data_IF_544998544544
#
_entry.id   IF_544998544544
#
_cell.length_a   1.000
_cell.length_b   1.000
_cell.length_c   1.000
_cell.angle_alpha   90.00
_cell.angle_beta   90.00
_cell.angle_gamma   90.00
#
_symmetry.space_group_name_H-M   'P 1'
#
loop_
_entity.id
_entity.type
_entity.pdbx_description
1 polymer ?
#
# COMPACT_ATOMS: atom_id res chain seq x y z
N UNK A 1 -44.85 -25.71 -18.66
CA UNK A 1 -43.53 -26.18 -19.10
C UNK A 1 -42.75 -24.72 -18.65
N UNK A 2 -42.13 -25.20 -17.51
CA UNK A 2 -41.38 -24.35 -15.85
C UNK A 2 -40.38 -24.19 -16.83
N UNK A 3 -39.83 -22.40 -17.10
CA UNK A 3 -38.38 -22.10 -17.61
C UNK A 3 -37.23 -21.80 -16.03
N UNK A 4 -36.90 -22.88 -15.69
CA UNK A 4 -35.68 -22.89 -14.65
C UNK A 4 -34.80 -21.67 -14.65
N UNK A 5 -35.08 -20.69 -14.50
CA UNK A 5 -33.41 -19.46 -13.96
C UNK A 5 -32.57 -20.32 -13.98
N UNK A 6 -31.73 -20.65 -15.26
CA UNK A 6 -30.24 -20.50 -14.32
C UNK A 6 -29.59 -19.69 -13.64
N UNK A 7 -29.34 -20.20 -12.09
CA UNK A 7 -28.61 -19.21 -11.77
C UNK A 7 -27.32 -18.94 -11.64
N UNK A 8 -27.21 -17.91 -12.73
CA UNK A 8 -25.28 -17.73 -12.95
C UNK A 8 -24.78 -17.73 -11.42
N UNK A 9 -23.71 -18.84 -11.35
CA UNK A 9 -23.10 -18.96 -10.33
C UNK A 9 -21.88 -17.71 -10.70
N UNK A 10 -22.21 -16.39 -9.97
CA UNK A 10 -21.02 -15.75 -10.04
C UNK A 10 -20.67 -15.73 -8.72
N UNK A 11 -19.63 -16.84 -8.63
CA UNK A 11 -18.67 -16.67 -7.32
C UNK A 11 -18.51 -15.89 -6.28
N UNK A 12 -18.57 -15.31 -5.00
CA UNK A 12 -18.08 -14.33 -4.21
C UNK A 12 -17.11 -12.94 -4.85
N UNK A 13 -17.17 -12.11 -5.26
CA UNK A 13 -16.13 -11.29 -5.50
C UNK A 13 -15.32 -10.66 -4.37
N UNK A 14 -13.89 -10.82 -4.23
CA UNK A 14 -12.90 -10.91 -3.22
C UNK A 14 -12.02 -9.19 -3.98
N UNK A 15 -12.03 -8.97 -3.03
CA UNK A 15 -10.93 -7.54 -2.58
C UNK A 15 -10.14 -7.69 -1.71
N UNK A 16 -8.82 -7.69 -2.18
CA UNK A 16 -7.35 -7.31 -1.28
C UNK A 16 -6.95 -6.36 -1.44
N UNK A 17 -6.91 -5.53 -0.06
CA UNK A 17 -6.16 -4.25 0.34
C UNK A 17 -4.23 -4.09 0.97
N UNK A 18 -3.60 -3.78 0.12
CA UNK A 18 -2.48 -3.76 1.08
C UNK A 18 -2.01 -2.18 1.21
N UNK A 19 -1.37 -2.16 2.39
CA UNK A 19 -1.38 -0.64 2.93
C UNK A 19 -0.03 -0.33 3.29
N UNK A 20 0.36 1.02 3.42
CA UNK A 20 1.54 1.88 3.23
C UNK A 20 2.34 1.12 4.61
N UNK A 21 3.50 1.37 4.96
CA UNK A 21 4.39 0.63 5.73
C UNK A 21 5.72 0.95 5.79
N UNK A 22 6.40 1.62 4.45
CA UNK A 22 7.97 1.95 4.06
C UNK A 22 8.47 0.51 4.10
N UNK A 23 9.73 0.45 3.95
CA UNK A 23 10.47 -0.44 3.68
C UNK A 23 10.50 -1.59 4.52
N UNK A 24 9.62 -1.69 6.30
CA UNK A 24 9.72 -2.44 6.96
C UNK A 24 8.24 -3.13 6.23
N UNK A 25 7.03 -2.26 6.20
CA UNK A 25 6.10 -2.88 5.65
C UNK A 25 6.29 -3.71 4.07
N UNK A 26 6.61 -3.28 3.15
CA UNK A 26 7.79 -4.13 2.09
C UNK A 26 7.77 -5.42 2.97
N UNK A 27 8.20 -5.50 3.54
CA UNK A 27 9.23 -6.80 3.77
C UNK A 27 8.43 -7.51 4.68
N UNK A 28 6.94 -7.23 5.86
CA UNK A 28 6.63 -7.85 6.53
C UNK A 28 5.40 -7.88 5.42
N UNK A 29 4.45 -7.36 4.71
CA UNK A 29 3.86 -7.71 3.84
C UNK A 29 4.06 -8.85 2.62
N UNK A 30 5.52 -8.94 1.98
CA UNK A 30 5.68 -9.58 1.48
C UNK A 30 5.81 -11.12 2.71
N UNK A 31 6.84 -11.15 3.47
CA UNK A 31 6.53 -12.30 4.77
C UNK A 31 5.07 -13.22 5.10
N UNK A 32 4.43 -12.02 5.40
CA UNK A 32 2.99 -12.60 5.81
C UNK A 32 2.18 -13.31 4.46
N UNK A 33 2.82 -12.60 3.57
CA UNK A 33 1.64 -13.23 1.69
C UNK A 33 1.99 -14.46 1.67
N UNK A 34 3.58 -14.54 1.50
CA UNK A 34 4.59 -15.67 1.55
C UNK A 34 4.13 -16.75 2.58
N UNK A 35 4.21 -16.42 3.75
CA UNK A 35 3.61 -17.55 4.56
C UNK A 35 2.00 -17.94 4.58
N UNK A 36 0.87 -16.79 4.20
CA UNK A 36 -0.13 -17.44 3.50
C UNK A 36 -0.51 -17.87 2.30
N UNK A 37 0.44 -18.35 1.39
CA UNK A 37 0.19 -18.70 -0.09
C UNK A 37 0.70 -19.84 0.22
N UNK A 38 2.02 -20.45 1.57
CA UNK A 38 2.33 -21.69 1.89
C UNK A 38 1.55 -22.13 2.63
N UNK A 39 0.66 -21.67 3.47
CA UNK A 39 0.02 -21.81 3.79
C UNK A 39 -1.72 -22.72 2.96
N UNK A 40 -1.27 -22.66 1.87
CA UNK A 40 -2.50 -22.80 0.54
C UNK A 40 -3.94 -21.77 0.70
N UNK A 41 -3.39 -20.66 0.75
CA UNK A 41 -4.47 -19.53 0.91
C UNK A 41 -3.92 -18.78 -0.47
N UNK A 42 -4.99 -19.05 -1.58
CA UNK A 42 -4.83 -18.32 -3.16
C UNK A 42 -5.39 -17.14 -3.07
N UNK A 43 -4.08 -15.97 -2.73
CA UNK A 43 -4.40 -14.36 -2.00
C UNK A 43 -4.70 -13.71 -3.94
N UNK A 44 -3.36 -14.62 -4.85
CA UNK A 44 -3.88 -14.29 -6.27
C UNK A 44 -5.20 -14.55 -6.90
N UNK A 45 -6.36 -15.41 -6.95
CA UNK A 45 -7.59 -15.18 -6.91
C UNK A 45 -8.27 -14.08 -6.42
N UNK A 46 -7.53 -12.83 -6.00
CA UNK A 46 -8.46 -12.07 -5.49
C UNK A 46 -9.18 -11.17 -6.76
N UNK A 47 -10.47 -10.91 -7.03
CA UNK A 47 -10.96 -9.85 -8.43
C UNK A 47 -9.97 -8.81 -8.57
N UNK A 48 -9.82 -8.12 -7.35
CA UNK A 48 -8.78 -7.06 -7.47
C UNK A 48 -8.00 -7.04 -6.15
N UNK A 49 -6.60 -6.43 -6.18
CA UNK A 49 -5.57 -5.59 -5.28
C UNK A 49 -5.37 -4.01 -5.30
N UNK A 50 -5.62 -3.81 -4.18
CA UNK A 50 -5.42 -2.31 -4.24
C UNK A 50 -4.33 -2.39 -3.15
N UNK A 51 -2.92 -1.26 -3.56
CA UNK A 51 -1.64 -1.35 -3.05
C UNK A 51 -1.69 0.62 -2.69
N UNK A 52 -1.03 0.69 -1.56
CA UNK A 52 -0.99 1.89 -1.35
C UNK A 52 0.74 1.85 -0.61
N UNK A 53 1.44 2.67 -1.07
CA UNK A 53 2.62 2.90 -0.47
C UNK A 53 3.72 1.43 -1.03
N UNK A 54 4.04 0.94 0.59
CA UNK A 54 4.75 -0.65 0.61
C UNK A 54 3.58 -1.55 -0.30
N UNK A 55 2.39 -1.32 0.15
CA UNK A 55 1.49 -2.50 -0.86
C UNK A 55 1.81 -2.08 -1.90
N UNK A 56 1.51 -1.01 -2.72
CA UNK A 56 1.71 -1.27 -4.35
C UNK A 56 2.88 -2.17 -4.88
N UNK A 57 4.32 -1.78 -3.74
CA UNK A 57 4.95 -2.54 -4.42
C UNK A 57 4.82 -4.30 -4.06
N UNK A 58 4.15 -4.53 -3.53
CA UNK A 58 3.60 -6.14 -2.92
C UNK A 58 2.72 -6.08 -3.71
N UNK A 59 1.74 -5.90 -4.03
CA UNK A 59 0.53 -5.84 -5.13
C UNK A 59 0.79 -6.38 -6.36
N UNK A 60 2.20 -5.43 -6.72
CA UNK A 60 2.36 -5.99 -8.28
C UNK A 60 3.35 -6.91 -8.05
N UNK A 61 3.77 -7.54 -6.71
CA UNK A 61 4.40 -8.85 -7.10
C UNK A 61 3.78 -9.97 -6.61
N UNK A 62 2.77 -9.95 -6.01
CA UNK A 62 1.19 -10.92 -5.85
C UNK A 62 0.90 -10.97 -7.11
N UNK A 63 0.68 -9.95 -8.05
CA UNK A 63 0.14 -10.31 -9.45
C UNK A 63 1.06 -10.64 -10.40
N UNK A 64 2.41 -10.64 -10.08
CA UNK A 64 3.13 -11.48 -10.74
C UNK A 64 3.86 -12.63 -10.24
N UNK A 65 2.96 -13.53 -9.36
CA UNK A 65 3.59 -14.72 -8.86
C UNK A 65 5.12 -14.45 -8.42
N UNK A 66 5.48 -13.66 -7.91
CA UNK A 66 7.05 -13.45 -7.22
C UNK A 66 7.18 -12.93 -5.95
N UNK A 67 5.90 -13.67 -4.53
CA UNK A 67 5.91 -13.33 -3.38
C UNK A 67 7.47 -13.89 -2.91
N UNK A 68 7.56 -15.04 -3.13
CA UNK A 68 8.54 -15.66 -2.93
C UNK A 68 10.20 -15.27 -2.74
N UNK A 69 10.09 -15.02 -4.08
CA UNK A 69 11.67 -14.01 -4.72
C UNK A 69 11.51 -13.13 -3.95
N UNK A 70 10.24 -12.26 -3.98
CA UNK A 70 10.49 -10.90 -3.61
C UNK A 70 10.84 -11.18 -1.23
N UNK A 71 10.53 -12.44 -1.12
CA UNK A 71 10.63 -12.53 0.51
C UNK A 71 12.16 -13.05 0.39
N UNK A 72 12.61 -13.61 -0.40
CA UNK A 72 14.29 -13.96 -0.09
C UNK A 72 15.89 -12.47 -0.46
N UNK A 73 14.79 -11.90 -1.77
CA UNK A 73 15.37 -10.46 -1.81
C UNK A 73 15.62 -9.86 -0.44
N UNK A 74 14.46 -9.99 0.88
CA UNK A 74 14.56 -9.08 2.23
C UNK A 74 16.07 -10.06 2.75
N UNK A 75 16.70 -11.39 2.88
CA UNK A 75 17.80 -11.56 3.24
C UNK A 75 19.03 -11.40 2.81
N UNK A 76 19.12 -10.66 1.26
CA UNK A 76 20.30 -9.87 0.86
C UNK A 76 20.89 -9.03 1.57
N UNK A 77 22.15 -9.24 2.10
CA UNK A 77 23.21 -7.95 2.75
C UNK A 77 23.37 -7.14 2.47
N UNK A 78 22.46 -6.00 3.09
CA UNK A 78 22.74 -4.43 2.63
C UNK A 78 23.47 -3.75 3.55
N UNK A 79 24.12 -4.18 3.86
CA UNK A 79 25.39 -3.70 4.65
C UNK A 79 26.42 -2.84 3.78
N UNK A 80 26.41 -1.67 4.17
CA UNK A 80 27.12 -0.26 2.93
C UNK A 80 26.38 -0.04 1.70
N UNK A 81 25.09 -0.34 1.69
CA UNK A 81 24.29 0.31 0.58
C UNK A 81 23.88 1.57 1.47
N UNK A 82 23.71 3.07 0.67
CA UNK A 82 23.10 3.80 1.06
C UNK A 82 21.29 3.59 0.97
N UNK A 83 21.14 4.02 2.83
CA UNK A 83 19.68 4.30 2.56
C UNK A 83 18.71 5.13 1.73
N UNK A 84 17.65 4.56 1.51
CA UNK A 84 16.40 4.93 0.96
C UNK A 84 16.16 6.43 0.78
N UNK A 85 16.39 7.17 2.07
CA UNK A 85 15.91 8.47 2.51
C UNK A 85 16.80 10.05 2.32
N UNK A 86 16.60 10.32 1.37
CA UNK A 86 16.92 11.15 0.83
C UNK A 86 16.39 12.72 1.91
N UNK A 87 15.76 12.56 3.13
CA UNK A 87 15.21 13.25 3.49
C UNK A 87 15.89 14.40 3.83
N UNK A 88 15.80 15.61 3.74
CA UNK A 88 16.39 16.47 3.90
C UNK A 88 16.11 17.24 5.83
N UNK A 89 14.74 17.21 5.58
CA UNK A 89 14.11 17.13 7.73
C UNK A 89 13.22 16.44 7.59
N UNK A 90 13.53 15.21 8.42
CA UNK A 90 12.64 14.24 8.56
C UNK A 90 11.84 14.58 9.70
N UNK A 91 12.49 15.98 10.87
CA UNK A 91 11.38 16.59 11.91
C UNK A 91 10.34 17.18 11.46
N UNK A 92 10.73 18.09 10.41
CA UNK A 92 9.79 18.54 9.46
C UNK A 92 8.70 17.80 9.27
N UNK A 93 9.20 16.90 8.11
CA UNK A 93 8.24 15.83 7.48
C UNK A 93 7.08 15.42 8.88
N UNK A 94 7.57 14.82 9.83
CA UNK A 94 6.53 14.45 10.93
C UNK A 94 5.83 15.28 11.30
N UNK A 95 6.07 16.54 11.44
CA UNK A 95 5.52 17.98 11.66
C UNK A 95 4.39 17.92 11.24
N UNK A 96 4.71 18.04 9.93
CA UNK A 96 3.85 18.70 8.27
C UNK A 96 2.82 17.47 8.57
N UNK A 97 3.29 16.10 8.45
CA UNK A 97 2.33 15.52 8.11
C UNK A 97 0.83 15.05 9.73
N UNK A 98 2.07 15.28 10.81
CA UNK A 98 0.81 15.05 11.90
C UNK A 98 0.11 16.33 12.31
N UNK A 99 0.25 17.30 11.81
CA UNK A 99 -0.50 18.82 11.64
C UNK A 99 -2.06 18.16 10.76
N UNK A 100 -1.59 17.79 9.80
CA UNK A 100 -2.42 17.18 8.69
C UNK A 100 -3.53 16.19 9.72
N UNK A 101 -2.85 15.04 10.39
CA UNK A 101 -3.62 14.07 10.70
C UNK A 101 -4.67 15.16 12.15
N UNK A 102 -4.18 16.10 12.22
CA UNK A 102 -5.30 16.59 13.59
C UNK A 102 -6.46 17.87 12.39
N UNK A 103 -6.07 17.92 11.33
CA UNK A 103 -6.06 19.36 11.15
C UNK A 103 -8.04 19.01 10.30
N UNK A 104 -8.90 20.49 11.02
CA UNK A 104 -10.26 20.53 10.49
C UNK A 104 -10.29 21.51 9.44
N UNK A 105 -9.07 21.43 8.74
CA UNK A 105 -9.70 22.41 7.54
C UNK A 105 -10.60 21.96 6.26
N UNK A 106 -10.44 20.36 6.67
CA UNK A 106 -10.94 19.74 5.53
C UNK A 106 -10.26 18.72 4.35
N UNK A 107 -9.88 17.18 4.37
CA UNK A 107 -9.59 16.70 3.81
C UNK A 107 -8.60 17.06 2.41
N UNK A 108 -9.10 17.73 1.53
CA UNK A 108 -8.43 17.97 -0.09
C UNK A 108 -7.83 19.54 0.38
N UNK A 109 -8.39 20.33 1.25
CA UNK A 109 -7.35 21.59 1.61
C UNK A 109 -6.13 21.39 2.36
N UNK A 110 -6.13 19.97 3.23
CA UNK A 110 -5.63 19.60 4.30
C UNK A 110 -3.95 19.02 3.57
N UNK A 111 -4.85 17.79 2.21
CA UNK A 111 -3.70 16.99 1.25
C UNK A 111 -2.86 18.15 0.36
N UNK A 112 -3.40 19.43 -0.09
CA UNK A 112 -3.22 20.45 -0.91
C UNK A 112 -2.22 20.96 -0.06
N UNK A 113 -2.11 21.09 1.02
CA UNK A 113 -1.04 21.80 1.86
C UNK A 113 0.35 21.20 2.29
N UNK A 114 -0.01 19.57 2.41
CA UNK A 114 0.73 18.47 2.52
C UNK A 114 1.81 18.57 1.16
N UNK A 115 0.92 18.71 -0.19
CA UNK A 115 1.66 18.43 -1.54
C UNK A 115 2.34 19.70 -1.57
N UNK A 116 1.87 20.63 -1.12
CA UNK A 116 2.49 22.11 -1.42
C UNK A 116 4.16 22.09 -0.54
N UNK A 117 4.34 21.54 0.68
CA UNK A 117 5.52 20.91 1.17
C UNK A 117 6.18 20.40 0.95
N UNK A 118 5.52 19.44 -0.19
CA UNK A 118 6.55 18.34 -0.71
C UNK A 118 6.93 19.25 -2.74
N UNK A 119 6.44 20.01 -2.93
CA UNK A 119 6.54 20.73 -4.00
C UNK A 119 7.77 21.85 -3.42
N UNK A 120 7.41 22.29 -2.05
CA UNK A 120 8.67 23.11 -1.76
C UNK A 120 10.32 22.36 -1.81
N UNK A 121 10.04 21.18 -1.25
CA UNK A 121 11.37 20.33 -0.95
C UNK A 121 12.22 19.80 -2.37
N UNK A 122 11.07 19.81 -3.25
CA UNK A 122 11.50 18.73 -4.12
C UNK A 122 10.64 19.59 -5.82
N UNK A 123 11.76 19.52 -6.70
CA UNK A 123 11.43 19.59 -7.77
C UNK A 123 11.02 18.45 -8.91
N UNK A 124 9.69 17.82 -8.62
CA UNK A 124 8.95 16.86 -9.70
C UNK A 124 10.05 15.82 -10.95
N UNK A 125 9.96 17.83 -11.90
CA UNK A 125 10.49 17.81 -13.28
C UNK A 125 12.26 16.86 -13.07
N UNK A 126 12.73 16.89 -12.46
CA UNK A 126 14.06 17.18 -12.03
C UNK A 126 14.73 15.99 -11.28
N UNK A 127 14.05 15.51 -9.72
CA UNK A 127 13.83 14.78 -8.76
C UNK A 127 13.55 13.44 -8.67
N UNK A 128 12.62 13.06 -9.55
CA UNK A 128 11.59 12.16 -9.42
C UNK A 128 12.47 10.47 -10.24
N UNK A 129 13.33 11.11 -11.24
CA UNK A 129 13.90 9.76 -11.91
C UNK A 129 14.58 8.19 -10.95
N UNK A 130 15.12 9.68 -9.98
CA UNK A 130 16.02 7.95 -9.00
C UNK A 130 15.08 7.52 -8.59
N UNK A 131 13.37 8.00 -7.81
CA UNK A 131 12.71 7.42 -6.82
C UNK A 131 12.22 6.29 -7.96
N UNK A 132 11.71 6.47 -9.26
CA UNK A 132 11.21 5.81 -10.53
C UNK A 132 12.33 4.57 -10.48
N UNK A 133 13.75 5.08 -10.52
CA UNK A 133 14.46 3.68 -11.04
C UNK A 133 14.72 2.92 -9.27
N UNK A 134 14.22 3.26 -8.16
CA UNK A 134 14.64 2.88 -7.23
C UNK A 134 13.42 1.56 -7.15
N UNK A 135 12.24 2.25 -7.40
CA UNK A 135 10.97 1.75 -7.17
C UNK A 135 11.01 0.35 -8.65
N UNK A 136 11.72 0.68 -9.78
CA UNK A 136 11.54 0.12 -10.58
C UNK A 136 12.65 -1.21 -10.21
N UNK A 137 13.48 -1.37 -9.17
CA UNK A 137 14.29 -2.04 -9.21
C UNK A 137 13.58 -3.08 -7.69
N UNK A 138 12.60 -2.81 -7.00
CA UNK A 138 11.58 -3.78 -6.24
C UNK A 138 10.49 -4.77 -7.26
N UNK A 139 10.67 -4.21 -8.46
CA UNK A 139 9.08 -4.66 -8.97
C UNK A 139 9.72 -6.05 -10.30
N UNK A 140 9.06 -6.83 -10.36
CA UNK A 140 9.36 -7.82 -10.97
C UNK A 140 8.81 -7.70 -13.20
N UNK A 141 8.08 -6.79 -12.50
CA UNK A 141 7.22 -6.82 -14.43
C UNK A 141 7.10 -5.03 -14.08
N UNK A 142 7.48 -4.65 -15.56
CA UNK A 142 7.09 -2.77 -15.69
C UNK A 142 6.11 -2.83 -16.90
N UNK A 143 5.37 -3.60 -16.88
CA UNK A 143 3.52 -3.49 -17.74
C UNK A 143 2.70 -3.76 -16.51
N UNK A 144 1.48 -3.47 -17.02
CA UNK A 144 0.48 -3.57 -16.05
C UNK A 144 -0.10 -5.04 -16.40
N UNK A 145 -0.09 -5.65 -14.93
CA UNK A 145 -1.00 -7.66 -15.41
C UNK A 145 -2.81 -7.24 -16.17
N UNK A 146 -2.63 -8.11 -16.54
CA UNK A 146 -4.08 -8.11 -16.85
C UNK A 146 -5.34 -7.95 -16.08
N UNK A 147 -4.76 -8.82 -15.05
CA UNK A 147 -5.58 -8.99 -13.48
C UNK A 147 -5.92 -7.51 -12.85
N UNK A 148 -7.03 -7.38 -12.26
CA UNK A 148 -7.10 -6.23 -11.41
C UNK A 148 -6.44 -5.78 -10.56
N UNK A 149 -5.29 -4.75 -11.02
CA UNK A 149 -4.52 -3.91 -10.18
C UNK A 149 -4.67 -2.32 -9.73
N UNK A 150 -5.13 -2.31 -8.51
CA UNK A 150 -5.28 -0.56 -8.01
C UNK A 150 -3.72 -0.18 -7.28
N UNK A 151 -3.33 1.21 -7.91
CA UNK A 151 -2.86 1.71 -6.98
C UNK A 151 -3.12 3.34 -6.78
N UNK A 152 -2.99 3.74 -5.21
CA UNK A 152 -3.54 4.66 -4.69
C UNK A 152 -2.06 5.82 -4.86
N UNK A 153 -2.34 7.09 -5.16
CA UNK A 153 -1.57 8.41 -4.83
C UNK A 153 -2.32 9.28 -4.59
N UNK A 154 -1.91 10.75 -4.19
CA UNK A 154 -2.93 11.66 -4.29
C UNK A 154 -1.51 12.48 -5.08
N UNK A 155 -2.35 13.53 -5.82
CA UNK A 155 -2.23 14.89 -6.40
C UNK A 155 -1.73 15.53 -6.05
N UNK A 156 -0.23 16.37 -5.93
CA UNK A 156 0.49 17.06 -4.40
C UNK A 156 -0.21 18.79 -5.03
N UNK A 157 -0.66 18.63 -6.39
CA UNK A 157 -0.74 20.36 -6.45
C UNK A 157 -2.39 20.62 -5.95
N UNK A 158 -3.52 19.62 -6.03
CA UNK A 158 -4.56 19.95 -5.93
C UNK A 158 -5.14 19.32 -4.80
N UNK A 159 -3.79 18.01 -4.11
CA UNK A 159 -4.74 17.30 -3.17
C UNK A 159 -5.89 16.27 -3.35
N UNK A 160 -6.11 16.11 -4.27
CA UNK A 160 -7.36 15.04 -4.85
C UNK A 160 -6.86 13.61 -4.76
N UNK A 161 -7.41 12.42 -3.97
CA UNK A 161 -7.02 11.19 -4.10
C UNK A 161 -7.12 10.83 -5.59
N UNK A 162 -6.53 9.64 -6.28
CA UNK A 162 -6.11 9.29 -7.50
C UNK A 162 -5.99 7.79 -7.54
N UNK A 163 -6.53 6.67 -8.29
CA UNK A 163 -6.24 5.59 -8.15
C UNK A 163 -6.09 5.14 -9.76
N UNK A 164 -4.55 4.86 -10.03
CA UNK A 164 -4.33 4.35 -11.37
C UNK A 164 -3.91 2.70 -11.36
N UNK A 165 -5.02 2.48 -12.60
CA UNK A 165 -4.94 0.87 -13.16
C UNK A 165 -4.25 0.95 -14.44
N UNK A 166 -4.69 0.04 -15.37
CA UNK A 166 -4.15 -0.61 -16.28
C UNK A 166 -4.84 0.39 -17.26
N UNK A 167 -6.14 0.79 -16.87
CA UNK A 167 -6.75 1.90 -17.97
C UNK A 167 -6.69 3.61 -17.70
N UNK A 168 -6.00 3.47 -16.85
CA UNK A 168 -5.14 5.31 -16.50
C UNK A 168 -4.61 6.02 -17.65
N UNK A 169 -3.78 4.79 -18.40
CA UNK A 169 -2.65 5.35 -19.27
C UNK A 169 -1.38 5.91 -18.22
N UNK A 170 -0.79 5.42 -17.07
CA UNK A 170 0.45 5.58 -16.39
C UNK A 170 0.63 4.50 -16.55
N UNK A 171 2.06 5.10 -16.58
CA UNK A 171 3.39 3.61 -16.75
C UNK A 171 3.24 2.91 -15.18
N UNK A 172 3.23 1.68 -15.07
CA UNK A 172 3.20 0.77 -13.69
C UNK A 172 4.37 1.42 -12.61
N UNK A 173 5.64 1.75 -13.33
CA UNK A 173 6.65 1.90 -12.32
C UNK A 173 6.42 3.26 -11.61
N UNK A 174 6.02 3.85 -12.22
CA UNK A 174 5.22 5.50 -12.16
C UNK A 174 4.83 5.77 -11.21
N UNK A 175 3.53 4.73 -11.21
CA UNK A 175 2.41 4.90 -10.60
C UNK A 175 2.54 3.99 -9.08
N UNK A 176 3.29 3.07 -9.37
CA UNK A 176 4.21 2.67 -7.95
C UNK A 176 5.31 3.53 -7.13
N UNK A 177 5.87 3.94 -7.74
CA UNK A 177 6.78 5.49 -7.73
C UNK A 177 5.91 6.39 -6.95
N UNK A 178 5.12 6.98 -7.45
CA UNK A 178 4.15 7.76 -6.87
C UNK A 178 3.37 7.69 -5.82
N UNK A 179 3.10 6.27 -5.77
CA UNK A 179 2.55 5.61 -4.47
C UNK A 179 3.40 5.96 -3.08
N UNK A 180 4.43 5.65 -3.42
CA UNK A 180 5.51 5.74 -2.49
C UNK A 180 6.36 7.08 -2.47
N UNK A 181 5.80 8.05 -2.73
CA UNK A 181 6.41 9.34 -2.87
C UNK A 181 6.06 10.23 -1.74
N UNK A 182 6.53 9.59 -0.25
CA UNK A 182 6.54 10.10 1.11
C UNK A 182 6.93 11.81 0.88
N UNK A 183 6.13 12.83 1.21
CA UNK A 183 5.92 14.16 1.43
C UNK A 183 7.72 14.46 2.38
N UNK A 184 8.30 15.40 1.73
CA UNK A 184 9.55 15.76 2.57
C UNK A 184 10.56 14.45 2.61
N UNK A 185 10.24 13.22 2.14
CA UNK A 185 11.38 11.97 2.13
C UNK A 185 11.63 11.50 1.20
N UNK A 186 11.09 11.49 -0.32
CA UNK A 186 10.90 11.67 -1.49
C UNK A 186 10.32 12.44 -2.33
N UNK A 187 10.72 12.42 -3.77
CA UNK A 187 10.08 13.74 -4.64
C UNK A 187 8.75 13.25 -4.96
N UNK A 188 8.09 13.93 -5.18
CA UNK A 188 6.69 13.90 -6.05
C UNK A 188 6.83 12.81 -7.57
N UNK A 189 6.13 12.19 -7.82
CA UNK A 189 6.53 11.59 -9.07
C UNK A 189 5.33 12.21 -10.39
N UNK A 190 6.12 12.61 -11.25
CA UNK A 190 5.40 13.74 -12.15
C UNK A 190 4.49 12.47 -13.14
N UNK A 191 3.52 12.11 -13.44
CA UNK A 191 2.85 11.55 -14.28
C UNK A 191 1.64 12.65 -15.09
N UNK A 192 1.55 12.13 -16.33
CA UNK A 192 0.78 13.19 -17.21
C UNK A 192 1.23 14.42 -16.68
N UNK A 193 2.32 15.30 -16.24
CA UNK A 193 2.06 16.56 -16.05
C UNK A 193 1.85 16.67 -14.89
N UNK A 194 1.44 16.06 -13.66
CA UNK A 194 1.29 16.49 -12.40
C UNK A 194 2.04 15.80 -11.40
N UNK A 195 2.26 16.09 -10.62
CA UNK A 195 3.23 15.67 -9.35
C UNK A 195 2.07 15.21 -8.51
N UNK A 196 2.46 13.36 -8.07
CA UNK A 196 1.60 12.69 -7.27
C UNK A 196 2.70 12.54 -6.18
N UNK A 197 2.24 12.29 -4.96
CA UNK A 197 2.50 11.93 -3.42
C UNK A 197 1.82 10.81 -3.40
N UNK A 198 2.25 10.26 -2.30
CA UNK A 198 2.39 8.91 -1.12
C UNK A 198 0.62 8.93 -1.08
N UNK A 199 -0.38 7.73 -1.66
CA UNK A 199 -1.21 7.80 -1.20
C UNK A 199 -1.96 7.65 0.25
N UNK A 200 -0.70 6.99 0.88
CA UNK A 200 -0.99 7.40 2.45
C UNK A 200 -1.14 8.36 2.82
N UNK A 201 -1.12 9.74 2.23
CA UNK A 201 -1.40 10.57 2.41
C UNK A 201 -3.11 10.94 2.40
N UNK A 202 -3.77 10.20 1.91
CA UNK A 202 -5.08 10.02 2.48
C UNK A 202 -5.84 9.26 3.59
N UNK A 203 -5.23 7.79 3.45
CA UNK A 203 -5.30 6.84 4.04
C UNK A 203 -4.26 5.75 4.26
N UNK A 204 -3.72 5.16 4.87
CA UNK A 204 -2.85 4.16 5.26
C UNK A 204 -3.12 2.69 4.23
N UNK A 205 -4.11 2.56 3.87
CA UNK A 205 -4.57 1.17 3.64
C UNK A 205 -5.52 1.73 2.21
N UNK A 206 -6.25 2.68 2.23
CA UNK A 206 -7.45 2.92 0.95
C UNK A 206 -8.46 1.79 0.93
N UNK A 207 -8.64 1.54 1.94
CA UNK A 207 -9.50 0.42 2.18
C UNK A 207 -11.22 0.51 1.03
N UNK A 208 -11.65 1.59 1.11
CA UNK A 208 -12.88 2.18 0.66
C UNK A 208 -12.73 1.77 -0.81
N UNK A 209 -11.34 2.24 -1.81
CA UNK A 209 -11.68 1.41 -3.01
C UNK A 209 -12.02 0.03 -3.54
N UNK A 210 -12.37 -0.77 -2.39
CA UNK A 210 -12.88 -1.79 -2.88
C UNK A 210 -14.30 -2.10 -2.44
N UNK A 211 -14.60 -1.01 -2.10
CA UNK A 211 -16.48 -1.50 -1.10
C UNK A 211 -17.69 -1.77 -2.08
N UNK A 212 -17.50 -2.19 -2.96
CA UNK A 212 -18.21 -2.97 -4.22
C UNK A 212 -17.75 -4.27 -4.22
N UNK A 213 -17.16 -5.05 -3.25
CA UNK A 213 -16.80 -6.34 -3.37
C UNK A 213 -17.33 -7.05 -1.92
N UNK A 214 -17.80 -8.12 -2.31
CA UNK A 214 -18.99 -8.46 -1.22
C UNK A 214 -17.49 -9.63 -0.37
N UNK A 215 -16.09 -9.70 -0.36
CA UNK A 215 -15.16 -9.99 0.39
C UNK A 215 -13.89 -9.29 0.41
N UNK A 216 -13.73 -9.21 1.90
CA UNK A 216 -12.53 -7.64 1.66
C UNK A 216 -11.43 -7.93 2.66
N UNK A 217 -10.17 -8.36 2.72
CA UNK A 217 -9.27 -8.76 3.63
C UNK A 217 -8.53 -7.16 3.21
N UNK A 218 -7.92 -6.94 4.60
CA UNK A 218 -6.97 -5.61 4.57
C UNK A 218 -6.26 -6.02 5.27
N UNK A 219 -5.12 -5.98 4.88
CA UNK A 219 -3.59 -6.26 4.94
C UNK A 219 -3.21 -4.68 5.46
N UNK A 220 -2.89 -4.52 6.94
CA UNK A 220 -2.42 -3.27 7.24
C UNK A 220 -1.12 -3.07 8.25
N UNK A 221 -0.26 -2.37 7.81
CA UNK A 221 1.22 -2.34 8.49
C UNK A 221 0.94 -1.69 9.96
N UNK A 222 0.36 -1.05 10.43
CA UNK A 222 0.07 -0.49 11.86
C UNK A 222 -0.96 0.04 11.87
N UNK A 223 -1.58 0.30 13.07
CA UNK A 223 -2.40 1.02 13.71
C UNK A 223 -3.05 2.59 13.30
N UNK A 224 -3.93 3.02 12.31
CA UNK A 224 -4.15 4.74 11.88
C UNK A 224 -4.70 5.58 13.14
N UNK A 225 -4.58 6.56 13.06
CA UNK A 225 -5.23 7.33 14.20
C UNK A 225 -7.05 6.99 14.14
N UNK A 226 -7.14 7.42 15.06
CA UNK A 226 -8.60 7.28 14.80
C UNK A 226 -9.73 8.07 14.26
N UNK A 227 -9.18 9.26 14.03
CA UNK A 227 -9.26 10.71 12.99
C UNK A 227 -8.10 11.21 12.70
N UNK A 228 -8.40 11.71 11.27
CA UNK A 228 -7.87 12.29 10.20
C UNK A 228 -8.14 13.04 9.18
N UNK A 229 -7.65 14.49 9.48
CA UNK A 229 -7.69 15.52 8.49
C UNK A 229 -8.06 15.30 7.29
N UNK A 230 -7.00 14.33 6.93
CA UNK A 230 -6.42 13.90 5.77
C UNK A 230 -7.39 12.85 4.86
N UNK A 231 -7.81 12.65 5.63
CA UNK A 231 -9.14 11.41 4.51
C UNK A 231 -9.34 9.96 5.63
N UNK A 232 -10.50 8.89 5.15
CA UNK A 232 -10.68 8.16 5.99
C UNK A 232 -9.85 7.43 6.64
N UNK A 233 -10.56 7.22 7.91
CA UNK A 233 -9.82 5.91 8.44
C UNK A 233 -10.08 4.84 8.02
N UNK A 234 -9.38 4.01 8.57
CA UNK A 234 -9.39 2.16 8.56
C UNK A 234 -10.45 2.03 9.54
N UNK A 235 -10.73 2.14 10.17
CA UNK A 235 -11.78 1.91 11.32
C UNK A 235 -13.09 2.40 10.79
N UNK A 236 -13.24 3.49 10.49
CA UNK A 236 -14.59 4.37 9.67
C UNK A 236 -15.02 3.46 8.69
N UNK A 237 -13.82 3.03 7.58
CA UNK A 237 -14.35 2.32 6.48
C UNK A 237 -14.51 0.91 6.69
N UNK A 238 -14.28 0.37 7.32
CA UNK A 238 -14.02 -0.84 7.96
C UNK A 238 -15.53 -0.80 8.73
N UNK A 239 -16.42 -0.09 9.43
CA UNK A 239 -17.53 0.30 9.99
C UNK A 239 -18.48 0.40 8.63
N UNK A 240 -18.05 1.19 7.55
CA UNK A 240 -19.27 0.98 6.71
C UNK A 240 -18.91 0.35 5.86
N UNK A 241 -17.87 -0.71 5.15
CA UNK A 241 -17.89 -2.07 4.68
C UNK A 241 -18.95 -2.99 5.06
N UNK A 242 -18.52 -3.39 6.45
CA UNK A 242 -18.96 -4.56 7.27
C UNK A 242 -20.78 -4.59 7.12
N UNK A 243 -21.62 -3.47 6.84
CA UNK A 243 -22.62 -2.69 6.48
C UNK A 243 -23.38 -3.81 5.27
N UNK A 244 -22.57 -4.49 4.29
CA UNK A 244 -22.79 -4.91 2.88
C UNK A 244 -21.69 -6.07 2.45
N UNK A 245 -20.72 -5.92 3.24
CA UNK A 245 -19.47 -7.01 3.02
C UNK A 245 -19.27 -7.43 4.10
N UNK A 246 -18.36 -9.17 3.78
CA UNK A 246 -17.40 -9.89 4.94
C UNK A 246 -16.19 -8.48 4.93
N UNK A 247 -15.66 -8.68 5.77
CA UNK A 247 -14.22 -8.09 6.17
C UNK A 247 -13.41 -8.46 7.03
N UNK A 248 -12.46 -8.97 6.99
CA UNK A 248 -11.37 -9.05 7.40
C UNK A 248 -10.37 -8.50 7.99
N UNK A 249 -9.45 -8.15 8.43
CA UNK A 249 -8.48 -6.84 8.97
C UNK A 249 -7.59 -7.63 9.64
N UNK A 250 -6.15 -7.92 8.64
CA UNK A 250 -4.71 -8.51 9.32
C UNK A 250 -4.26 -7.49 9.56
N UNK A 251 -3.87 -7.32 10.52
CA UNK A 251 -2.99 -5.96 11.11
C UNK A 251 -1.68 -6.46 11.74
N UNK A 252 -0.56 -6.14 11.62
CA UNK A 252 0.62 -6.19 12.20
C UNK A 252 0.85 -5.84 13.79
N UNK A 253 0.94 -7.18 14.54
CA UNK A 253 1.30 -7.64 15.69
C UNK A 253 2.23 -7.18 16.31
N UNK A 254 1.93 -7.07 17.85
CA UNK A 254 3.08 -6.68 18.53
C UNK A 254 4.72 -6.55 18.19
N UNK A 255 4.73 -8.13 17.83
CA UNK A 255 6.13 -8.60 17.15
C UNK A 255 6.79 -8.01 16.06
N UNK A 256 5.50 -8.18 15.18
CA UNK A 256 5.75 -7.18 13.67
C UNK A 256 5.90 -5.67 13.90
N UNK A 257 5.73 -5.16 14.77
CA UNK A 257 5.63 -3.69 15.04
C UNK A 257 6.91 -3.35 15.31
N UNK A 258 7.19 -4.43 16.79
CA UNK A 258 8.72 -4.30 17.33
C UNK A 258 9.69 -4.41 15.95
N UNK A 259 9.57 -5.59 15.23
CA UNK A 259 10.50 -5.56 14.09
C UNK A 259 10.51 -4.57 13.17
N UNK A 260 9.92 -3.50 13.18
CA UNK A 260 9.63 -2.41 12.00
C UNK A 260 10.50 -1.21 12.71
N UNK A 261 10.93 -1.43 13.93
CA UNK A 261 12.03 -0.76 14.54
C UNK A 261 11.21 0.91 15.00
N UNK A 262 11.68 1.79 14.97
CA UNK A 262 12.08 3.31 15.29
C UNK A 262 11.79 4.08 13.80
N UNK A 263 12.15 3.78 12.95
CA UNK A 263 12.14 4.17 11.87
C UNK A 263 11.77 2.90 10.50
N UNK A 264 10.31 2.92 9.98
CA UNK A 264 10.57 2.11 9.19
C UNK A 264 11.11 2.13 7.86
N UNK A 265 11.55 3.32 7.29
CA UNK A 265 11.97 3.83 5.91
C UNK A 265 13.57 2.83 6.11
N UNK A 266 14.29 2.36 6.74
CA UNK A 266 15.63 2.07 7.19
C UNK A 266 15.18 0.89 6.51
N UNK A 267 16.96 0.58 5.65
CA UNK A 267 17.18 -1.05 5.06
C UNK A 267 17.15 -1.77 6.10
N UNK A 268 18.06 -1.78 6.93
CA UNK A 268 18.14 -2.62 8.41
C UNK A 268 16.75 -3.03 8.89
N UNK A 269 15.88 -3.21 8.65
CA UNK A 269 14.41 -3.19 8.91
C UNK A 269 13.48 -4.61 8.38
N UNK A 270 14.20 -4.06 7.10
CA UNK A 270 13.84 -5.18 6.06
C UNK A 270 13.69 -7.08 6.60
N UNK A 271 15.04 -7.44 7.32
CA UNK A 271 15.25 -8.69 7.08
C UNK A 271 14.04 -9.06 8.74
N UNK A 272 14.07 -8.74 9.48
CA UNK A 272 13.27 -8.77 11.15
C UNK A 272 11.93 -8.84 10.32
N UNK A 273 11.71 -7.60 9.70
CA UNK A 273 10.14 -7.25 9.21
C UNK A 273 9.68 -8.48 8.49
N UNK A 274 10.54 -9.09 7.75
CA UNK A 274 9.68 -10.12 6.72
C UNK A 274 9.94 -11.52 7.14
N UNK A 275 10.94 -11.98 8.23
CA UNK A 275 10.45 -13.17 9.36
C UNK A 275 9.46 -12.90 10.66
N UNK A 276 8.94 -11.46 11.27
CA UNK A 276 7.61 -11.66 11.61
C UNK A 276 6.72 -11.64 10.75
N UNK A 277 6.42 -11.01 9.72
CA UNK A 277 5.30 -11.01 8.88
C UNK A 277 4.93 -12.86 8.39
N UNK A 278 5.90 -13.26 7.97
CA UNK A 278 5.81 -15.09 7.99
C UNK A 278 5.50 -15.37 9.30
N UNK A 279 6.07 -15.47 10.28
CA UNK A 279 5.87 -15.72 11.96
C UNK A 279 4.38 -15.45 12.13
N UNK A 280 3.98 -13.88 11.85
CA UNK A 280 2.65 -13.77 11.78
C UNK A 280 1.30 -14.81 10.85
N UNK A 281 2.13 -14.81 9.63
CA UNK A 281 0.90 -15.74 8.80
C UNK A 281 0.81 -16.77 9.68
N UNK A 282 1.62 -17.82 10.05
CA UNK A 282 1.38 -18.84 10.67
C UNK A 282 0.36 -19.20 11.59
N UNK A 283 0.03 -17.80 12.77
CA UNK A 283 -0.78 -17.30 13.46
C UNK A 283 -1.83 -17.20 12.97
N UNK A 284 -2.27 -16.48 11.70
CA UNK A 284 -3.37 -16.14 11.39
C UNK A 284 -4.18 -17.13 10.23
N UNK A 285 -3.17 -18.27 9.49
CA UNK A 285 -3.43 -18.82 8.33
C UNK A 285 -4.84 -19.47 8.44
N UNK A 286 -5.46 -20.34 9.37
CA UNK A 286 -6.47 -20.65 9.70
C UNK A 286 -7.63 -20.18 9.59
N UNK A 287 -7.31 -18.76 10.21
CA UNK A 287 -8.70 -17.76 10.00
C UNK A 287 -8.88 -16.96 8.85
N UNK A 288 -7.61 -16.71 7.84
CA UNK A 288 -7.44 -16.17 6.67
C UNK A 288 -8.07 -17.23 5.86
N UNK A 289 -7.73 -18.36 5.94
CA UNK A 289 -7.87 -19.32 5.22
C UNK A 289 -9.17 -19.78 4.88
N UNK A 290 -10.44 -19.88 6.36
CA UNK A 290 -11.40 -19.71 6.77
C UNK A 290 -12.20 -18.46 6.03
N UNK A 291 -11.65 -17.13 6.32
CA UNK A 291 -12.58 -16.22 5.09
C UNK A 291 -12.20 -16.41 3.90
N UNK A 292 -10.93 -16.09 3.24
CA UNK A 292 -10.76 -16.27 2.40
C UNK A 292 -11.30 -17.49 1.50
N UNK A 293 -11.15 -18.56 1.63
CA UNK A 293 -12.36 -20.04 1.33
C UNK A 293 -12.07 -20.27 -0.56
#
# INVERSE_FOLDING_TARGET
MSAALASDEQGTTRGLVLGGGGVAGIAWETGLLSGLIAAGVDLGAADTVVGTSAGSVVAINLRAGAIDAAYDEHFVDVAGMAEPTGSRDLARTVEVIGEGVVSTAGEIPTRQRIGEFALEEYDPEVDDAASVERIGQLLPIRDWPEQDLRITAVDAGTGRFTVFDKDSGADLVRASAASCAVPGVFPPVTIDGRPYMDGGMRSGTNADVVADYERILVIACGPEAPQSGMGPTLSGVVQQLRGRADVLVIQADAESTAAFGENSLLLSTRKASAEAGRAQAERVADEVRAFWG
#
